data_IF_746187471718
#
_entry.id   IF_746187471718
#
_cell.length_a   1.000
_cell.length_b   1.000
_cell.length_c   1.000
_cell.angle_alpha   90.00
_cell.angle_beta   90.00
_cell.angle_gamma   90.00
#
_symmetry.space_group_name_H-M   'P 1'
#
loop_
_entity.id
_entity.type
_entity.pdbx_description
1 polymer ?
#
# COMPACT_ATOMS: atom_id res chain seq x y z
N UNK A 1 4.44 -6.64 6.12
CA UNK A 1 3.55 -6.15 4.51
C UNK A 1 2.78 -6.84 5.07
N UNK A 2 2.89 -8.16 3.76
CA UNK A 2 1.95 -9.16 3.62
C UNK A 2 2.19 -10.55 4.15
N UNK A 3 1.99 -10.83 5.02
CA UNK A 3 2.34 -12.07 5.94
C UNK A 3 1.85 -13.65 5.05
N UNK A 4 1.14 -13.51 4.12
CA UNK A 4 0.49 -14.44 3.65
C UNK A 4 1.37 -14.49 2.26
N UNK A 5 1.66 -13.83 1.89
CA UNK A 5 2.98 -13.87 1.06
C UNK A 5 4.08 -14.16 1.14
N UNK A 6 4.49 -13.86 2.11
CA UNK A 6 5.71 -14.24 3.13
C UNK A 6 5.81 -15.43 2.99
N UNK A 7 4.57 -16.51 3.48
CA UNK A 7 3.94 -17.98 3.85
C UNK A 7 4.91 -18.23 2.58
N UNK A 8 3.70 -17.86 1.49
CA UNK A 8 4.33 -18.32 -0.02
C UNK A 8 5.84 -18.71 -0.28
N UNK A 9 6.23 -17.57 -0.21
CA UNK A 9 7.79 -17.23 0.22
C UNK A 9 8.62 -18.29 0.65
N UNK A 10 8.05 -18.92 1.66
CA UNK A 10 8.33 -19.77 2.76
C UNK A 10 8.02 -21.27 2.00
N UNK A 11 6.83 -21.42 1.88
CA UNK A 11 6.81 -22.52 0.73
C UNK A 11 7.81 -23.15 -0.46
N UNK A 12 7.72 -21.49 -1.17
CA UNK A 12 8.85 -21.55 -2.70
C UNK A 12 10.18 -22.21 -1.80
N UNK A 13 11.15 -21.61 -0.72
CA UNK A 13 11.99 -21.56 0.20
C UNK A 13 12.38 -23.38 0.50
N UNK A 14 11.20 -23.44 1.24
CA UNK A 14 11.18 -25.38 1.24
C UNK A 14 11.14 -26.21 -0.12
N UNK A 15 10.75 -25.93 -0.94
CA UNK A 15 11.07 -26.02 -2.12
C UNK A 15 12.63 -25.81 -3.26
N UNK A 16 13.34 -25.22 -2.48
CA UNK A 16 14.75 -25.17 -2.70
C UNK A 16 15.23 -23.99 -3.32
N UNK A 17 13.62 -22.66 -3.44
CA UNK A 17 13.97 -21.83 -3.73
C UNK A 17 15.12 -20.49 -3.02
N UNK A 18 16.01 -19.84 -3.49
CA UNK A 18 17.38 -19.22 -2.66
C UNK A 18 16.41 -17.96 -2.67
N UNK A 19 16.93 -17.43 -1.24
CA UNK A 19 15.92 -15.60 -0.90
C UNK A 19 17.03 -14.78 -0.53
N UNK A 20 16.97 -13.64 -1.42
CA UNK A 20 18.05 -12.83 -1.24
C UNK A 20 16.72 -11.22 -0.88
N UNK A 21 17.87 -10.86 0.71
CA UNK A 21 17.49 -9.43 1.22
C UNK A 21 18.32 -8.10 0.77
N UNK A 22 17.77 -7.31 0.32
CA UNK A 22 18.44 -5.88 0.45
C UNK A 22 17.34 -5.00 1.24
N UNK A 23 17.86 -4.78 2.44
CA UNK A 23 16.93 -4.11 3.52
C UNK A 23 17.48 -4.21 4.54
N UNK A 24 17.18 -3.68 6.15
CA UNK A 24 17.11 -4.21 7.94
C UNK A 24 17.02 -5.65 7.41
N UNK A 25 17.95 -6.26 8.22
CA UNK A 25 17.97 -7.74 8.52
C UNK A 25 16.70 -7.77 9.51
N UNK A 26 15.93 -8.55 9.19
CA UNK A 26 14.98 -9.25 9.69
C UNK A 26 14.14 -10.77 9.82
N UNK A 27 13.88 -11.55 10.81
CA UNK A 27 13.40 -12.67 10.74
C UNK A 27 12.23 -12.88 10.09
N UNK A 28 12.69 -13.81 8.78
CA UNK A 28 11.70 -14.23 7.80
C UNK A 28 10.94 -15.30 8.04
N UNK A 29 11.24 -15.89 9.20
CA UNK A 29 11.15 -17.21 9.39
C UNK A 29 11.51 -18.50 8.41
N UNK A 30 12.72 -17.97 7.59
CA UNK A 30 13.73 -19.15 7.20
C UNK A 30 14.49 -18.04 6.61
N UNK A 31 15.48 -18.91 6.06
CA UNK A 31 17.05 -18.30 5.78
C UNK A 31 16.98 -17.86 4.56
N UNK A 32 17.91 -16.72 4.65
CA UNK A 32 18.03 -15.68 3.28
C UNK A 32 19.63 -15.16 3.56
N UNK A 33 20.01 -15.04 2.26
CA UNK A 33 21.61 -14.31 1.81
C UNK A 33 20.80 -12.71 1.85
N UNK A 34 21.43 -12.59 2.91
CA UNK A 34 21.60 -10.93 3.52
C UNK A 34 22.79 -9.98 2.59
N UNK A 35 22.41 -9.10 2.01
CA UNK A 35 22.94 -8.50 0.37
C UNK A 35 23.66 -7.41 1.23
N UNK A 36 22.59 -6.49 1.89
CA UNK A 36 23.21 -5.51 2.63
C UNK A 36 21.72 -4.37 2.41
N UNK A 37 22.10 -3.45 3.46
CA UNK A 37 21.21 -2.90 4.45
C UNK A 37 20.37 -1.72 2.84
N UNK A 38 20.88 -1.14 1.89
CA UNK A 38 20.43 0.19 1.53
C UNK A 38 20.50 0.10 -0.23
N UNK A 39 21.30 1.68 -0.54
CA UNK A 39 21.04 1.65 -2.23
C UNK A 39 22.31 1.18 -2.63
N UNK A 40 23.51 1.04 -1.81
CA UNK A 40 24.55 0.33 -2.79
C UNK A 40 24.49 -0.85 -2.77
N UNK A 41 23.67 -1.90 -1.95
CA UNK A 41 23.49 -3.22 -1.84
C UNK A 41 22.44 -3.75 -3.39
N UNK A 42 21.68 -2.20 -3.65
CA UNK A 42 21.02 -2.55 -4.70
C UNK A 42 21.32 -2.32 -5.91
N UNK A 43 22.79 -1.45 -5.85
CA UNK A 43 23.26 -0.75 -6.94
C UNK A 43 24.48 -2.23 -7.69
N UNK A 44 24.86 -2.54 -6.26
CA UNK A 44 25.77 -3.88 -6.98
C UNK A 44 25.22 -5.08 -7.55
N UNK A 45 24.26 -5.03 -6.96
CA UNK A 45 23.11 -6.54 -7.58
C UNK A 45 23.05 -6.04 -9.09
N UNK A 46 22.13 -4.69 -9.31
CA UNK A 46 22.01 -4.20 -10.90
C UNK A 46 22.64 -3.87 -11.56
N UNK A 47 23.98 -3.80 -11.07
CA UNK A 47 25.20 -3.80 -12.11
C UNK A 47 26.24 -4.64 -12.41
N UNK A 48 25.57 -5.62 -11.91
CA UNK A 48 26.10 -7.23 -12.12
C UNK A 48 25.56 -7.73 -13.56
N UNK A 49 26.15 -8.79 -14.25
CA UNK A 49 25.42 -9.95 -14.72
C UNK A 49 25.57 -11.15 -14.23
N UNK A 50 23.58 -11.67 -13.70
CA UNK A 50 23.49 -12.86 -12.89
C UNK A 50 22.99 -13.73 -14.05
N UNK A 51 23.78 -14.77 -14.33
CA UNK A 51 23.73 -15.81 -15.21
C UNK A 51 22.76 -16.81 -14.43
N UNK A 52 23.42 -17.19 -13.19
CA UNK A 52 22.71 -18.31 -12.34
C UNK A 52 21.27 -18.32 -12.15
N UNK A 53 20.63 -17.32 -12.77
CA UNK A 53 19.46 -16.74 -12.29
C UNK A 53 18.55 -17.24 -13.77
N UNK A 54 19.60 -17.12 -15.10
CA UNK A 54 18.67 -17.54 -16.47
C UNK A 54 18.56 -18.66 -16.25
N UNK A 55 17.12 -19.48 -16.83
CA UNK A 55 16.83 -20.39 -16.77
C UNK A 55 16.07 -20.64 -16.19
N UNK A 56 15.94 -20.18 -14.96
CA UNK A 56 15.04 -20.29 -13.23
C UNK A 56 14.02 -19.65 -13.26
N UNK A 57 12.96 -20.14 -12.63
CA UNK A 57 11.60 -18.92 -11.99
C UNK A 57 11.88 -18.45 -10.94
N UNK A 58 12.30 -17.25 -11.28
CA UNK A 58 12.78 -15.95 -10.63
C UNK A 58 11.96 -15.08 -9.70
N UNK A 59 12.44 -14.26 -9.40
CA UNK A 59 11.53 -13.26 -8.71
C UNK A 59 11.78 -11.94 -8.11
N UNK A 60 11.85 -10.50 -8.64
CA UNK A 60 12.18 -9.59 -7.39
C UNK A 60 11.52 -8.44 -7.51
N UNK A 61 10.69 -8.84 -5.81
CA UNK A 61 10.35 -7.75 -5.24
C UNK A 61 10.73 -6.89 -4.50
N UNK A 62 10.21 -5.58 -4.51
CA UNK A 62 10.36 -4.48 -4.05
C UNK A 62 9.00 -3.57 -3.34
N UNK A 63 9.46 -3.91 -2.08
CA UNK A 63 8.24 -3.05 -1.21
C UNK A 63 8.54 -1.06 -1.98
N UNK A 64 7.33 -1.22 -1.77
CA UNK A 64 6.94 -0.07 -1.68
C UNK A 64 7.16 1.11 -0.80
N UNK A 65 7.38 0.99 0.87
CA UNK A 65 8.42 1.74 1.41
C UNK A 65 9.45 2.04 0.93
N UNK A 66 10.51 1.09 -0.06
CA UNK A 66 11.42 1.43 -0.91
C UNK A 66 11.15 3.08 -1.65
N UNK A 67 10.17 3.22 -2.57
CA UNK A 67 9.99 4.04 -3.99
C UNK A 67 9.74 5.34 -2.86
N UNK A 68 9.60 5.84 -1.42
CA UNK A 68 9.05 6.91 -0.68
C UNK A 68 10.02 8.20 -1.14
N UNK A 69 11.53 7.25 -1.15
CA UNK A 69 12.32 8.56 -0.46
C UNK A 69 12.39 9.54 -2.01
N UNK A 70 13.60 10.44 -1.78
CA UNK A 70 13.56 11.66 -2.89
C UNK A 70 14.28 10.73 -4.32
N UNK A 71 15.26 9.51 -4.20
CA UNK A 71 15.16 8.53 -5.70
C UNK A 71 14.82 7.80 -5.87
N UNK A 72 13.64 7.62 -5.27
CA UNK A 72 12.34 6.11 -5.60
C UNK A 72 12.59 6.17 -6.74
N UNK A 73 12.54 6.89 -8.23
CA UNK A 73 12.71 6.70 -9.32
C UNK A 73 13.53 5.79 -9.47
N UNK A 74 15.08 6.57 -8.74
CA UNK A 74 15.94 5.23 -9.66
C UNK A 74 16.28 4.40 -9.12
N UNK A 75 15.71 3.95 -7.43
CA UNK A 75 15.94 2.67 -6.95
C UNK A 75 14.45 2.05 -7.91
N UNK A 76 13.58 2.45 -8.40
CA UNK A 76 12.42 1.60 -9.01
C UNK A 76 13.32 0.89 -10.29
N UNK A 77 14.12 2.01 -10.78
CA UNK A 77 15.08 1.77 -12.12
C UNK A 77 16.20 0.59 -11.59
N UNK A 78 16.82 0.46 -10.94
CA UNK A 78 17.47 -0.35 -10.14
C UNK A 78 17.13 -1.76 -10.21
N UNK A 79 15.80 -1.35 -9.52
CA UNK A 79 15.20 -3.07 -8.96
C UNK A 79 14.80 -3.42 -9.95
N UNK A 80 14.17 -3.02 -11.55
CA UNK A 80 13.57 -3.36 -12.56
C UNK A 80 14.70 -4.07 -13.67
N UNK A 81 16.29 -2.80 -13.36
CA UNK A 81 17.10 -3.33 -14.84
C UNK A 81 17.74 -4.71 -13.78
N UNK A 82 17.43 -4.56 -12.00
CA UNK A 82 18.07 -6.01 -11.37
C UNK A 82 17.23 -7.20 -12.10
N UNK A 83 15.83 -7.10 -11.99
CA UNK A 83 14.82 -8.04 -12.95
C UNK A 83 15.17 -8.50 -14.61
N UNK A 84 15.54 -7.40 -15.14
CA UNK A 84 15.86 -7.86 -16.58
C UNK A 84 17.73 -8.85 -16.83
N UNK A 85 18.52 -7.95 -16.15
CA UNK A 85 19.60 -8.50 -16.20
C UNK A 85 19.54 -10.23 -15.52
N UNK A 86 18.85 -10.38 -14.67
CA UNK A 86 18.69 -11.92 -14.12
C UNK A 86 17.22 -12.56 -14.58
N UNK A 87 16.58 -12.05 -15.58
CA UNK A 87 15.44 -12.93 -16.76
C UNK A 87 14.26 -13.06 -15.32
N UNK A 88 14.11 -12.20 -14.00
CA UNK A 88 13.50 -12.38 -13.28
C UNK A 88 11.51 -11.96 -13.68
N UNK A 89 10.48 -12.62 -12.81
CA UNK A 89 9.56 -11.26 -12.75
C UNK A 89 9.53 -10.55 -11.65
N UNK A 90 8.89 -9.77 -11.87
CA UNK A 90 8.88 -8.33 -11.02
C UNK A 90 7.06 -7.73 -10.54
N UNK A 91 7.49 -7.22 -9.56
CA UNK A 91 7.03 -7.02 -8.55
C UNK A 91 6.80 -6.56 -7.37
N UNK A 92 6.23 -5.06 -7.75
CA UNK A 92 5.78 -4.07 -6.26
C UNK A 92 4.74 -4.30 -5.50
N UNK A 93 5.42 -4.79 -4.05
CA UNK A 93 4.67 -5.23 -2.65
C UNK A 93 4.13 -4.06 -2.41
N UNK A 94 2.45 -3.65 -2.51
CA UNK A 94 1.73 -2.72 -1.40
C UNK A 94 1.97 -2.76 -0.19
N UNK A 95 1.75 -1.51 0.57
CA UNK A 95 1.35 -2.00 1.96
C UNK A 95 -0.25 -1.12 2.29
N UNK A 96 -0.93 -0.85 1.63
CA UNK A 96 -2.51 -0.92 2.00
C UNK A 96 -3.00 -1.03 0.64
N UNK A 97 -4.59 -1.44 0.55
CA UNK A 97 -5.82 -2.38 0.16
C UNK A 97 -5.92 -1.10 -1.11
N UNK A 98 -5.80 0.31 -0.83
CA UNK A 98 -6.59 1.24 -1.45
C UNK A 98 -5.76 1.46 -2.47
N UNK A 99 -4.34 0.92 -2.38
CA UNK A 99 -3.20 1.63 -3.33
C UNK A 99 -3.20 1.54 -5.05
N UNK A 100 -3.39 0.38 -4.81
CA UNK A 100 -3.48 -0.03 -6.85
C UNK A 100 -4.58 0.65 -7.24
N UNK A 101 -5.73 0.31 -6.65
CA UNK A 101 -7.02 1.03 -6.97
C UNK A 101 -6.97 2.46 -7.50
N UNK A 102 -6.32 3.01 -6.48
CA UNK A 102 -6.32 4.70 -6.44
C UNK A 102 -4.98 4.79 -7.75
N UNK A 103 -4.40 4.48 -7.80
CA UNK A 103 -3.19 4.41 -8.51
C UNK A 103 -3.80 3.90 -10.37
N UNK A 104 -4.61 3.33 -10.41
CA UNK A 104 -5.12 2.42 -11.57
C UNK A 104 -5.76 3.67 -11.96
N UNK A 105 -7.24 4.72 -11.05
CA UNK A 105 -7.61 5.97 -11.37
C UNK A 105 -7.38 6.91 -11.60
N UNK A 106 -5.82 7.27 -11.83
CA UNK A 106 -5.31 7.90 -11.55
C UNK A 106 -5.06 9.16 -10.34
N UNK A 107 -4.77 8.75 -9.14
CA UNK A 107 -5.42 9.58 -7.95
C UNK A 107 -3.82 9.61 -7.34
N UNK A 108 -2.93 10.35 -8.24
CA UNK A 108 -1.58 10.84 -7.41
C UNK A 108 -1.89 12.72 -7.63
N UNK A 109 -1.00 12.81 -7.49
CA UNK A 109 -0.09 14.44 -6.99
C UNK A 109 1.02 14.62 -7.88
N UNK A 110 1.48 15.86 -8.59
CA UNK A 110 2.66 16.00 -8.58
C UNK A 110 3.71 16.65 -7.37
N UNK A 111 4.57 16.18 -7.10
CA UNK A 111 5.21 16.53 -5.98
C UNK A 111 4.76 16.03 -4.93
N UNK A 112 3.99 14.97 -4.87
CA UNK A 112 3.33 13.48 -3.90
C UNK A 112 2.52 14.13 -2.58
N UNK A 113 1.84 14.12 -2.28
CA UNK A 113 1.27 13.73 -1.08
C UNK A 113 2.34 15.77 0.10
N UNK A 114 3.27 15.15 0.22
CA UNK A 114 4.04 16.59 0.93
C UNK A 114 4.18 17.56 0.36
N UNK A 115 3.39 17.70 -0.84
CA UNK A 115 3.76 19.06 -1.61
C UNK A 115 1.93 19.67 -1.67
N UNK A 116 0.84 18.28 -1.77
CA UNK A 116 -0.05 18.38 -1.37
C UNK A 116 -0.69 19.05 -0.26
N UNK A 117 -0.22 18.31 0.67
CA UNK A 117 -0.63 18.87 2.24
C UNK A 117 0.45 20.11 2.47
N UNK A 118 1.16 20.92 1.51
CA UNK A 118 1.80 21.93 2.16
C UNK A 118 1.13 23.34 1.57
N UNK A 119 0.59 22.91 0.28
CA UNK A 119 -0.29 23.72 -0.39
C UNK A 119 -2.05 24.20 -0.49
N UNK A 120 -2.50 22.94 -0.21
CA UNK A 120 -4.00 22.99 0.31
C UNK A 120 -4.34 24.16 1.19
N UNK A 121 -5.36 24.68 1.00
CA UNK A 121 -6.35 25.45 1.75
C UNK A 121 -7.17 24.40 2.19
N UNK A 122 -8.07 23.48 1.78
CA UNK A 122 -9.22 22.22 2.45
C UNK A 122 -8.45 21.17 1.77
N UNK A 123 -8.47 20.00 2.93
CA UNK A 123 -8.14 18.95 2.80
C UNK A 123 -9.43 17.78 2.99
N UNK A 124 -9.60 17.24 1.75
CA UNK A 124 -10.65 15.93 2.04
C UNK A 124 -10.11 14.77 2.31
N UNK A 125 -9.96 14.34 3.39
CA UNK A 125 -9.24 12.88 4.11
C UNK A 125 -10.08 11.99 4.17
N UNK A 126 -10.05 10.88 2.64
CA UNK A 126 -11.28 9.96 2.53
C UNK A 126 -10.32 8.56 3.81
N UNK A 127 -10.68 8.75 5.01
CA UNK A 127 -10.07 7.68 6.02
C UNK A 127 -8.30 7.41 6.33
N UNK A 128 -7.48 8.52 5.74
CA UNK A 128 -6.19 8.40 6.08
C UNK A 128 -5.98 8.47 7.28
N UNK A 129 -5.19 7.78 8.11
CA UNK A 129 -4.99 8.45 9.60
C UNK A 129 -3.69 7.97 9.86
N UNK A 130 -2.94 7.33 8.87
CA UNK A 130 -1.29 7.44 8.45
C UNK A 130 -0.73 8.40 8.36
N UNK A 131 -1.01 9.62 8.05
CA UNK A 131 -0.66 10.82 7.52
C UNK A 131 -0.52 12.49 8.70
N UNK A 132 0.43 12.96 8.99
CA UNK A 132 0.43 14.05 9.76
C UNK A 132 -0.26 15.01 8.71
N UNK A 133 -1.41 15.29 9.45
CA UNK A 133 -1.92 16.81 8.49
C UNK A 133 -1.45 17.78 9.97
N UNK A 134 -1.15 19.08 9.37
CA UNK A 134 -0.24 20.19 10.18
C UNK A 134 -2.17 21.16 10.44
N UNK A 135 -1.61 22.29 11.32
CA UNK A 135 -3.00 22.79 11.48
C UNK A 135 -2.67 24.14 10.39
N UNK A 136 -3.36 24.85 9.56
CA UNK A 136 -3.80 25.43 8.78
C UNK A 136 -4.76 25.25 7.78
N UNK A 137 -4.72 24.00 6.85
CA UNK A 137 -5.79 23.76 5.91
C UNK A 137 -7.52 23.58 6.88
N UNK A 138 -8.49 23.67 6.02
CA UNK A 138 -9.51 23.13 6.80
C UNK A 138 -10.06 21.51 6.37
N UNK A 139 -9.69 20.50 7.28
CA UNK A 139 -10.10 19.29 6.92
C UNK A 139 -11.52 18.82 7.15
N UNK A 140 -11.83 18.24 6.17
CA UNK A 140 -13.01 17.32 6.11
C UNK A 140 -12.94 15.89 6.02
N UNK A 141 -13.05 15.42 7.24
CA UNK A 141 -12.21 13.84 7.34
C UNK A 141 -13.75 12.88 7.14
N UNK A 142 -13.76 11.90 6.50
CA UNK A 142 -14.74 10.49 5.70
C UNK A 142 -14.26 9.76 6.07
N UNK A 143 -14.66 8.85 7.29
CA UNK A 143 -13.81 7.45 7.63
C UNK A 143 -15.17 6.35 8.47
N UNK A 144 -14.39 5.68 8.72
CA UNK A 144 -15.65 4.74 9.89
C UNK A 144 -15.08 4.97 11.11
N UNK A 145 -13.75 4.95 11.58
CA UNK A 145 -13.15 4.93 12.74
C UNK A 145 -12.46 6.57 13.12
N UNK A 146 -13.08 6.82 14.12
CA UNK A 146 -11.87 8.58 15.04
C UNK A 146 -10.74 7.90 16.11
N UNK A 147 -9.33 8.10 14.65
CA UNK A 147 -8.06 7.87 14.80
C UNK A 147 -7.30 9.47 14.61
N UNK A 148 -6.06 9.42 14.33
CA UNK A 148 -5.27 11.06 14.29
C UNK A 148 -5.84 11.86 13.27
N UNK A 149 -6.43 10.89 12.08
CA UNK A 149 -7.18 11.76 10.60
C UNK A 149 -8.35 12.50 11.32
N UNK A 150 -8.72 11.85 12.19
CA UNK A 150 -10.68 12.34 12.84
C UNK A 150 -10.06 13.51 13.56
N UNK A 151 -9.10 13.35 14.42
CA UNK A 151 -8.73 14.25 15.49
C UNK A 151 -8.07 15.45 14.86
N UNK A 152 -7.74 15.55 13.97
CA UNK A 152 -7.12 16.84 12.93
C UNK A 152 -8.84 17.43 12.63
N UNK A 153 -9.83 16.71 11.98
CA UNK A 153 -11.09 17.19 11.43
C UNK A 153 -11.67 18.22 12.01
N UNK A 154 -11.88 19.28 11.02
CA UNK A 154 -12.90 20.29 11.64
C UNK A 154 -14.40 19.63 11.29
N UNK A 155 -14.15 19.03 10.45
CA UNK A 155 -15.73 18.09 9.62
C UNK A 155 -15.59 16.69 10.24
N UNK A 156 -16.51 15.76 10.48
CA UNK A 156 -16.23 14.64 10.45
C UNK A 156 -17.31 14.36 9.55
N UNK A 157 -17.31 12.96 8.41
CA UNK A 157 -18.59 12.47 7.79
C UNK A 157 -18.02 10.94 8.07
N UNK A 158 -19.03 10.69 8.92
CA UNK A 158 -19.25 9.02 9.05
C UNK A 158 -19.25 8.48 8.03
N UNK A 159 -18.46 7.64 7.57
CA UNK A 159 -18.96 6.44 6.83
C UNK A 159 -18.36 5.23 6.84
N UNK A 160 -18.98 4.45 6.20
CA UNK A 160 -19.65 2.62 6.17
C UNK A 160 -18.19 2.20 6.15
N UNK A 161 -17.48 0.91 7.08
CA UNK A 161 -16.52 0.21 7.34
C UNK A 161 -16.66 -1.25 5.97
N UNK A 162 -15.18 -1.62 5.74
CA UNK A 162 -15.17 -2.42 4.23
C UNK A 162 -16.34 -3.68 4.50
N UNK A 163 -16.62 -4.08 5.39
CA UNK A 163 -17.83 -5.22 5.80
C UNK A 163 -19.19 -4.41 5.60
N UNK A 164 -19.90 -2.93 5.40
CA UNK A 164 -20.34 -2.57 5.62
C UNK A 164 -20.73 -1.83 4.16
N UNK A 165 -19.95 -1.83 3.13
CA UNK A 165 -20.42 -1.40 2.11
C UNK A 165 -20.07 -2.61 1.01
N UNK A 166 -20.63 -2.30 -0.16
CA UNK A 166 -19.98 -3.31 -1.62
C UNK A 166 -18.64 -2.40 -2.22
N UNK A 167 -17.32 -3.04 -2.39
CA UNK A 167 -16.47 -2.29 -2.33
C UNK A 167 -16.14 -3.16 -3.61
N UNK A 168 -14.91 -2.48 -4.40
CA UNK A 168 -13.99 -2.90 -5.84
C UNK A 168 -12.61 -2.49 -5.04
N UNK A 169 -11.88 -3.45 -4.46
CA UNK A 169 -10.87 -3.39 -4.15
C UNK A 169 -9.60 -3.74 -5.50
N UNK A 170 -8.47 -3.43 -5.64
CA UNK A 170 -7.40 -4.43 -6.41
C UNK A 170 -6.16 -4.43 -5.58
N UNK A 171 -5.77 -5.87 -5.07
CA UNK A 171 -5.01 -6.13 -4.77
C UNK A 171 -3.02 -5.98 -5.14
N UNK A 172 -2.31 -6.17 -4.23
CA UNK A 172 -0.50 -6.17 -5.01
C UNK A 172 -0.25 -6.65 -6.61
N UNK A 173 -1.19 -7.86 -6.84
CA UNK A 173 -0.90 -8.54 -8.20
C UNK A 173 -1.56 -7.87 -9.42
N UNK A 174 -2.44 -6.50 -8.94
CA UNK A 174 -3.61 -6.07 -10.34
C UNK A 174 -4.53 -6.48 -10.32
N UNK A 175 -5.21 -7.71 -9.49
CA UNK A 175 -6.61 -8.76 -9.46
C UNK A 175 -7.74 -7.61 -8.62
N UNK A 176 -8.60 -7.24 -9.67
CA UNK A 176 -9.95 -6.35 -8.91
C UNK A 176 -10.77 -7.82 -8.54
N UNK A 177 -11.26 -7.15 -6.73
CA UNK A 177 -12.34 -8.13 -6.35
C UNK A 177 -13.30 -7.57 -5.82
N UNK A 178 -14.52 -7.70 -5.59
CA UNK A 178 -15.30 -7.61 -4.85
C UNK A 178 -15.58 -7.42 -3.75
N UNK A 179 -15.75 -6.62 -2.64
CA UNK A 179 -16.49 -7.29 -1.39
C UNK A 179 -18.16 -6.66 -1.30
N UNK A 180 -18.00 -7.46 -0.99
CA UNK A 180 -19.95 -7.69 -0.26
C UNK A 180 -20.39 -6.99 0.38
N UNK A 181 -20.98 -6.62 0.91
CA UNK A 181 -21.93 -6.36 2.11
C UNK A 181 -22.15 -7.29 3.19
N UNK A 182 -21.34 -7.31 4.15
CA UNK A 182 -22.13 -8.34 5.47
C UNK A 182 -23.43 -7.18 6.38
N UNK A 183 -22.62 -6.30 6.77
CA UNK A 183 -23.70 -5.77 7.62
C UNK A 183 -24.33 -4.24 7.38
N UNK A 184 -24.95 -3.54 7.71
CA UNK A 184 -25.05 -1.85 7.72
C UNK A 184 -24.42 -1.07 8.37
N UNK A 185 -24.20 -0.14 7.56
CA UNK A 185 -23.05 1.07 8.16
C UNK A 185 -23.67 1.26 10.04
N UNK A 186 -23.21 1.99 10.86
CA UNK A 186 -23.74 2.15 12.03
C UNK A 186 -24.38 3.63 12.43
N UNK A 187 -25.74 3.39 12.77
CA UNK A 187 -25.81 5.46 12.92
C UNK A 187 -26.40 5.65 11.90
N UNK A 188 -25.95 6.68 11.89
CA UNK A 188 -25.99 7.38 10.44
C UNK A 188 -25.09 7.20 9.60
N UNK A 189 -24.05 6.77 9.52
CA UNK A 189 -23.02 6.65 8.66
C UNK A 189 -24.04 6.23 7.32
N UNK A 190 -22.58 5.92 6.24
CA UNK A 190 -23.11 6.56 4.60
C UNK A 190 -21.93 5.32 4.12
N UNK A 191 -22.79 5.06 2.59
CA UNK A 191 -21.16 4.48 1.97
C UNK A 191 -20.64 5.60 1.52
N UNK A 192 -19.39 5.10 1.44
CA UNK A 192 -18.62 6.09 1.14
C UNK A 192 -18.73 7.06 -0.08
N UNK A 193 -19.37 6.36 -1.37
CA UNK A 193 -19.78 6.98 -2.70
C UNK A 193 -20.50 8.11 -2.68
N UNK A 194 -21.60 7.39 -1.91
CA UNK A 194 -22.79 8.56 -1.48
C UNK A 194 -22.46 9.03 -0.62
N UNK A 195 -22.20 9.47 0.21
CA UNK A 195 -21.81 10.74 0.77
C UNK A 195 -21.04 12.07 -0.43
N UNK A 196 -19.50 11.30 -1.00
CA UNK A 196 -19.20 12.34 -1.99
C UNK A 196 -20.40 12.97 -3.51
N UNK A 197 -21.01 11.74 -3.50
CA UNK A 197 -22.10 12.11 -4.48
C UNK A 197 -23.01 12.87 -3.87
N UNK A 198 -23.63 12.94 -2.45
CA UNK A 198 -24.34 13.99 -1.84
C UNK A 198 -23.69 15.47 -1.63
N UNK A 199 -22.42 15.25 -1.12
CA UNK A 199 -21.73 16.48 -1.04
C UNK A 199 -21.40 17.10 -2.93
N UNK A 200 -21.03 16.25 -3.72
CA UNK A 200 -21.11 17.12 -5.43
C UNK A 200 -22.17 18.32 -5.47
N UNK A 201 -23.39 17.62 -5.23
CA UNK A 201 -24.70 18.22 -5.41
C UNK A 201 -24.65 19.90 -4.52
N UNK A 202 -24.18 20.13 -3.35
CA UNK A 202 -24.31 20.72 -2.80
C UNK A 202 -23.17 22.02 -2.90
N UNK A 203 -22.13 21.34 -3.51
CA UNK A 203 -20.99 21.83 -3.87
C UNK A 203 -21.21 22.68 -5.00
N UNK A 204 -23.02 22.53 -5.90
CA UNK A 204 -23.23 22.68 -7.52
C UNK A 204 -22.59 21.81 -8.69
N UNK A 205 -22.04 20.94 -7.97
CA UNK A 205 -20.81 20.08 -8.80
C UNK A 205 -21.31 18.62 -9.66
N UNK A 206 -22.78 18.33 -8.86
CA UNK A 206 -23.47 16.98 -8.88
C UNK A 206 -22.93 15.83 -9.67
N UNK A 207 -22.57 15.15 -9.64
CA UNK A 207 -21.66 14.01 -10.10
C UNK A 207 -23.28 13.58 -10.90
N UNK A 208 -22.53 12.30 -11.82
CA UNK A 208 -23.65 11.83 -13.07
C UNK A 208 -24.28 10.74 -12.90
N UNK A 209 -24.13 10.19 -11.54
CA UNK A 209 -24.65 8.77 -11.24
C UNK A 209 -25.29 9.01 -9.88
N UNK A 210 -26.23 7.94 -9.58
CA UNK A 210 -27.00 7.98 -8.54
C UNK A 210 -27.55 6.50 -7.70
N UNK A 211 -27.01 5.85 -8.10
CA UNK A 211 -26.53 4.26 -7.66
C UNK A 211 -25.01 4.08 -8.00
N UNK A 212 -24.70 3.21 -6.91
CA UNK A 212 -23.26 1.91 -7.00
C UNK A 212 -23.53 1.11 -8.79
N UNK A 213 -24.59 1.07 -9.36
CA UNK A 213 -24.45 0.58 -10.39
C UNK A 213 -23.80 1.55 -11.22
N UNK A 214 -24.31 2.38 -11.49
CA UNK A 214 -24.03 3.58 -12.34
C UNK A 214 -22.53 4.03 -12.28
N UNK A 215 -22.27 4.05 -10.94
CA UNK A 215 -20.82 4.60 -10.38
C UNK A 215 -19.90 3.39 -11.44
N UNK A 216 -20.31 2.40 -11.02
CA UNK A 216 -19.52 0.99 -11.14
C UNK A 216 -19.35 1.20 -13.21
N UNK A 217 -20.78 1.68 -13.73
CA UNK A 217 -20.13 1.90 -15.12
C UNK A 217 -19.70 2.64 -15.62
N UNK A 218 -19.64 4.33 -14.41
CA UNK A 218 -18.47 5.42 -14.99
C UNK A 218 -17.22 4.29 -14.99
N UNK A 219 -16.76 3.93 -13.56
CA UNK A 219 -15.35 3.78 -13.33
C UNK A 219 -15.00 2.90 -14.56
N UNK A 220 -15.78 1.80 -14.81
CA UNK A 220 -15.14 0.52 -15.83
C UNK A 220 -15.28 1.49 -17.50
N UNK A 221 -15.79 2.28 -17.72
CA UNK A 221 -15.70 3.22 -18.69
C UNK A 221 -14.24 4.30 -18.99
N UNK A 222 -14.14 4.58 -17.77
CA UNK A 222 -12.81 5.30 -17.68
C UNK A 222 -11.59 4.30 -17.45
N UNK A 223 -11.78 3.37 -16.49
CA UNK A 223 -10.39 2.32 -16.04
C UNK A 223 -11.31 0.61 -16.72
N UNK A 224 -10.72 0.56 -17.94
CA UNK A 224 -11.83 -0.86 -18.35
C UNK A 224 -11.28 -1.85 -17.93
N UNK A 225 -10.18 -2.45 -17.61
CA UNK A 225 -9.25 -3.79 -16.82
C UNK A 225 -9.74 -3.57 -15.36
N UNK A 226 -10.75 -2.91 -14.56
CA UNK A 226 -11.49 -2.60 -13.71
C UNK A 226 -13.03 -3.45 -13.88
N UNK A 227 -13.26 -3.94 -14.85
CA UNK A 227 -14.20 -4.74 -15.08
C UNK A 227 -14.30 -6.41 -15.11
N UNK A 228 -12.36 -6.53 -15.07
CA UNK A 228 -12.23 -7.96 -15.33
C UNK A 228 -11.56 -8.77 -13.50
N UNK A 229 -12.85 -8.94 -12.98
CA UNK A 229 -13.18 -9.26 -11.77
C UNK A 229 -12.16 -10.65 -11.35
N UNK A 230 -11.49 -10.96 -10.99
CA UNK A 230 -10.75 -12.31 -10.08
C UNK A 230 -9.67 -12.36 -11.74
N UNK A 231 -9.58 -11.58 -11.97
CA UNK A 231 -8.30 -11.87 -13.51
C UNK A 231 -6.74 -10.99 -12.71
N UNK A 232 -5.71 -11.62 -13.14
CA UNK A 232 -4.53 -10.66 -12.88
C UNK A 232 -4.58 -9.64 -14.22
N UNK A 233 -4.42 -8.40 -13.66
CA UNK A 233 -4.31 -7.51 -15.62
C UNK A 233 -2.80 -8.03 -15.97
N UNK A 234 -2.85 -8.22 -16.97
CA UNK A 234 -1.74 -8.49 -17.54
C UNK A 234 -1.00 -6.67 -18.34
N UNK A 235 0.31 -6.63 -17.68
CA UNK A 235 0.82 -5.20 -17.28
C UNK A 235 1.84 -5.18 -18.35
N UNK A 236 2.25 -4.59 -19.61
CA UNK A 236 3.14 -4.49 -20.52
C UNK A 236 4.43 -3.99 -19.40
N UNK A 237 5.41 -4.86 -20.10
CA UNK A 237 6.89 -4.45 -19.34
C UNK A 237 7.00 -2.89 -20.05
N UNK A 238 7.30 -1.56 -19.05
CA UNK A 238 7.31 -0.46 -18.82
C UNK A 238 9.12 -0.04 -18.08
N UNK A 239 10.00 -0.24 -19.02
CA UNK A 239 11.06 -0.04 -17.95
C UNK A 239 11.21 1.57 -17.40
N UNK A 240 11.70 1.13 -16.34
CA UNK A 240 12.40 2.74 -15.94
C UNK A 240 13.56 2.70 -15.58
N UNK A 241 14.33 3.81 -16.47
CA UNK A 241 15.49 4.22 -16.69
C UNK A 241 16.53 4.12 -15.14
N UNK A 242 17.54 3.03 -14.81
CA UNK A 242 18.32 3.27 -13.57
C UNK A 242 19.03 4.92 -13.42
N UNK A 243 18.77 5.43 -12.36
CA UNK A 243 19.37 7.13 -11.95
C UNK A 243 20.09 6.70 -11.02
N UNK A 244 20.82 7.86 -10.96
CA UNK A 244 21.50 8.06 -9.45
C UNK A 244 20.60 7.61 -8.25
N UNK A 245 21.27 6.68 -7.79
CA UNK A 245 21.17 6.57 -6.33
C UNK A 245 21.26 7.70 -5.60
N UNK A 246 21.10 7.70 -4.15
CA UNK A 246 21.27 7.77 -2.72
C UNK A 246 22.20 7.41 -2.05
N UNK A 247 22.75 7.73 -0.40
CA UNK A 247 23.55 6.55 0.28
C UNK A 247 22.51 6.19 1.36
N UNK A 248 20.98 6.51 1.40
CA UNK A 248 20.19 6.12 2.04
C UNK A 248 20.11 4.82 2.53
N UNK A 249 19.95 4.04 3.60
CA UNK A 249 19.55 2.51 3.90
C UNK A 249 18.45 2.30 3.64
N UNK A 250 17.78 1.59 3.38
CA UNK A 250 16.23 1.31 3.13
C UNK A 250 15.53 0.71 4.49
N UNK A 251 14.29 1.76 5.22
CA UNK A 251 13.79 1.39 6.28
C UNK A 251 12.95 0.39 6.11
N UNK A 252 12.35 -0.24 7.41
CA UNK A 252 10.84 -0.48 7.42
C UNK A 252 9.81 0.34 7.48
N UNK A 253 9.24 0.61 6.87
CA UNK A 253 8.34 1.29 7.01
C UNK A 253 6.90 1.16 8.32
N UNK A 254 6.89 0.28 8.63
CA UNK A 254 6.11 -0.45 9.58
C UNK A 254 6.67 -0.29 11.37
N UNK A 255 5.18 0.26 11.70
CA UNK A 255 4.62 0.38 13.21
C UNK A 255 4.73 -1.06 13.85
N UNK A 256 3.86 -1.23 14.69
CA UNK A 256 3.64 -2.64 14.92
C UNK A 256 2.56 -2.93 13.90
N UNK A 257 2.78 -4.34 13.76
CA UNK A 257 2.14 -5.59 12.51
C UNK A 257 0.60 -5.62 12.81
N UNK A 258 0.43 -5.06 14.37
CA UNK A 258 -1.10 -5.28 15.17
C UNK A 258 -1.69 -4.09 14.54
N UNK A 259 -1.12 -2.86 15.02
CA UNK A 259 -1.06 -1.62 14.51
C UNK A 259 -1.51 -0.70 13.48
N UNK A 260 -1.57 -1.47 12.42
CA UNK A 260 -1.48 -1.12 10.72
C UNK A 260 -2.44 0.12 10.64
N UNK A 261 -3.42 0.00 10.84
CA UNK A 261 -4.63 0.79 10.10
C UNK A 261 -5.64 0.96 11.76
N UNK A 262 -6.68 1.82 11.30
CA UNK A 262 -7.07 2.62 12.06
C UNK A 262 -8.71 1.35 12.82
N UNK A 263 -8.98 0.20 11.67
CA UNK A 263 -9.69 -0.50 12.29
C UNK A 263 -9.20 -1.43 13.74
N UNK A 264 -7.48 -1.73 12.86
CA UNK A 264 -6.80 -2.51 13.84
C UNK A 264 -6.21 -1.83 15.22
N UNK A 265 -6.15 -0.32 15.24
CA UNK A 265 -5.73 0.53 15.93
C UNK A 265 -6.97 0.48 17.54
N UNK A 266 -8.18 0.26 16.76
CA UNK A 266 -9.69 0.65 17.54
C UNK A 266 -9.67 -0.85 18.38
N UNK A 267 -9.37 -2.09 17.75
CA UNK A 267 -9.14 -3.16 18.20
C UNK A 267 -8.66 -3.65 19.25
N UNK A 268 -9.35 -3.87 20.67
CA UNK A 268 -8.76 -4.55 21.95
C UNK A 268 -7.76 -5.56 21.78
N UNK A 269 -8.21 -6.60 21.20
CA UNK A 269 -7.84 -7.82 21.14
C UNK A 269 -6.04 -7.24 20.22
N UNK A 270 -5.99 -6.28 19.19
CA UNK A 270 -4.63 -6.20 18.55
C UNK A 270 -3.93 -5.41 19.54
N UNK A 271 -4.29 -4.56 20.43
CA UNK A 271 -3.82 -3.52 21.03
C UNK A 271 -3.13 -4.78 22.25
N UNK A 272 -3.72 -5.69 22.54
CA UNK A 272 -3.45 -6.52 23.61
C UNK A 272 -2.37 -7.63 22.91
N UNK A 273 -2.44 -8.46 21.40
CA UNK A 273 -1.10 -8.80 20.61
C UNK A 273 -0.02 -7.87 20.27
N UNK A 274 -0.52 -6.36 20.03
CA UNK A 274 0.92 -5.44 20.06
C UNK A 274 2.07 -5.33 21.45
N UNK A 275 1.10 -5.38 22.94
CA UNK A 275 1.75 -5.49 24.02
C UNK A 275 2.23 -6.50 24.12
N UNK A 276 1.78 -7.62 23.86
CA UNK A 276 2.24 -8.86 24.46
C UNK A 276 3.80 -9.44 23.55
N UNK A 277 3.73 -8.49 22.13
CA UNK A 277 5.10 -8.74 21.33
C UNK A 277 5.99 -7.93 21.66
N UNK A 278 5.90 -6.56 22.39
CA UNK A 278 6.33 -5.53 22.74
C UNK A 278 7.08 -6.47 24.21
N UNK A 279 6.26 -7.12 24.94
CA UNK A 279 7.07 -7.49 26.09
C UNK A 279 7.87 -8.60 25.68
N UNK A 280 7.86 -9.56 24.51
CA UNK A 280 8.93 -10.60 24.35
C UNK A 280 9.86 -9.73 23.91
N UNK A 281 9.87 -8.86 22.97
CA UNK A 281 11.44 -8.67 22.66
C UNK A 281 11.88 -7.75 23.94
N UNK A 282 11.04 -7.01 24.76
CA UNK A 282 11.73 -6.44 25.89
C UNK A 282 12.87 -7.61 26.89
N UNK A 283 11.88 -8.45 27.18
CA UNK A 283 12.46 -9.61 27.88
C UNK A 283 13.93 -10.61 26.58
N UNK A 284 14.05 -10.60 25.70
CA UNK A 284 15.54 -11.41 24.87
C UNK A 284 15.99 -10.28 25.35
N UNK A 285 16.02 -9.19 25.06
CA UNK A 285 16.91 -7.59 25.59
C UNK A 285 17.72 -7.69 26.97
N UNK A 286 16.80 -7.89 27.96
CA UNK A 286 17.16 -8.41 28.90
C UNK A 286 18.38 -9.57 29.36
N UNK A 287 18.03 -10.68 28.53
CA UNK A 287 18.83 -11.77 28.44
C UNK A 287 19.93 -12.17 28.09
N UNK A 288 20.03 -11.18 27.17
CA UNK A 288 22.00 -10.82 27.09
C UNK A 288 22.42 -9.53 26.98
#
# INVERSE_FOLDING_TARGET
>A
DAPVLNARIRKAWINGAMVGLVGEPVDLTYDYAHVGTGRAALESLSSKSIGAAKGKNTLVIIGASALTGADGKAVLGHAMKLAENSNSKFMVLQTAAARVGAMDIGAVSEGGITKTLKTAEVIFNLGADEIEIKNGPFVIYQGSHGDRGAHRADIILPAAAYTEEAGLFVNTEGRPQLALRAGFAPGEAKENWAILRALSAELGATLGYDSLAQLRQALIAEVPHLAEVDQVADNPWKAVTAGKLGTAEFSNVTGSFYLSNPIARASSIMAELAANEKARQTTKVAAE
#
